data_IF_722097741145
#
_entry.id   IF_722097741145
#
_cell.length_a   1.000
_cell.length_b   1.000
_cell.length_c   1.000
_cell.angle_alpha   90.00
_cell.angle_beta   90.00
_cell.angle_gamma   90.00
#
_symmetry.space_group_name_H-M   'P 1'
#
loop_
_entity.id
_entity.type
_entity.pdbx_description
1 polymer ?
#
# COMPACT_ATOMS: atom_id res chain seq x y z
N UNK A 1 -4.03 -16.46 -9.93
CA UNK A 1 -3.91 -15.29 -9.88
C UNK A 1 -4.61 -14.48 -8.76
N UNK A 2 -3.75 -13.23 -8.31
CA UNK A 2 -4.84 -12.93 -7.13
C UNK A 2 -4.98 -11.68 -7.72
N UNK A 3 -6.27 -10.31 -7.07
CA UNK A 3 -6.30 -9.24 -7.12
C UNK A 3 -6.37 -8.41 -6.27
N UNK A 4 -4.90 -7.09 -6.77
CA UNK A 4 -4.95 -6.40 -5.98
C UNK A 4 -5.63 -5.01 -6.27
N UNK A 5 -6.02 -3.87 -4.99
CA UNK A 5 -5.96 -2.01 -5.39
C UNK A 5 -4.88 -1.56 -5.68
N UNK A 6 -4.89 -0.90 -6.40
CA UNK A 6 -3.55 0.04 -6.76
C UNK A 6 -3.61 1.43 -6.71
N UNK A 7 -3.57 2.27 -5.89
CA UNK A 7 -3.43 3.71 -6.05
C UNK A 7 -2.99 4.62 -7.05
N UNK A 8 -3.51 4.25 -8.33
CA UNK A 8 -2.91 5.22 -9.35
C UNK A 8 -2.78 6.40 -9.59
N UNK A 9 -2.94 7.23 -9.04
CA UNK A 9 -3.38 8.46 -8.67
C UNK A 9 -3.86 9.11 -7.73
N UNK A 10 -3.71 10.47 -7.04
CA UNK A 10 -4.92 10.95 -6.33
C UNK A 10 -6.82 10.86 -6.59
N UNK A 11 -7.00 9.91 -5.70
CA UNK A 11 -8.12 10.06 -6.22
C UNK A 11 -8.70 9.15 -7.31
N UNK A 12 -7.93 7.88 -7.71
CA UNK A 12 -7.87 7.00 -8.63
C UNK A 12 -7.30 5.86 -8.31
N UNK A 13 -7.94 4.59 -8.22
CA UNK A 13 -7.81 3.42 -8.20
C UNK A 13 -8.02 2.53 -9.20
N UNK A 14 -7.04 1.45 -8.89
CA UNK A 14 -7.69 0.87 -10.08
C UNK A 14 -7.32 -0.76 -9.73
N UNK A 15 -7.79 -2.09 -10.25
CA UNK A 15 -7.90 -3.42 -9.80
C UNK A 15 -6.83 -4.05 -10.62
N UNK A 16 -5.89 -4.82 -10.04
CA UNK A 16 -4.84 -5.31 -11.53
C UNK A 16 -4.63 -6.44 -10.39
N UNK A 17 -4.69 -7.56 -11.52
CA UNK A 17 -4.33 -8.87 -11.54
C UNK A 17 -2.68 -8.67 -10.81
N UNK A 18 -2.17 -9.61 -10.14
CA UNK A 18 -1.33 -9.55 -9.41
C UNK A 18 -0.88 -10.97 -9.74
N UNK A 19 0.50 -11.70 -10.08
CA UNK A 19 1.14 -12.98 -10.11
C UNK A 19 1.21 -13.83 -8.62
N UNK A 20 1.25 -14.82 -8.30
CA UNK A 20 1.20 -15.61 -7.22
C UNK A 20 2.58 -15.90 -7.38
N UNK A 21 3.69 -15.23 -6.57
CA UNK A 21 5.32 -15.74 -6.91
C UNK A 21 5.07 -17.10 -6.20
N UNK A 22 6.18 -17.71 -6.17
CA UNK A 22 6.37 -19.38 -5.42
C UNK A 22 6.88 -18.54 -4.41
N UNK A 23 6.72 -20.07 -3.32
CA UNK A 23 6.73 -19.50 -1.74
C UNK A 23 8.14 -19.87 -1.43
N UNK A 24 8.39 -18.86 -0.80
CA UNK A 24 10.08 -19.03 -0.09
C UNK A 24 9.80 -19.88 1.02
N UNK A 25 11.02 -20.39 1.80
CA UNK A 25 11.30 -21.09 2.29
C UNK A 25 10.26 -20.75 4.41
N UNK A 26 10.71 -19.65 4.18
CA UNK A 26 10.49 -18.59 5.50
C UNK A 26 8.93 -17.91 5.28
N UNK A 27 8.21 -18.17 4.12
CA UNK A 27 6.48 -17.35 4.02
C UNK A 27 5.70 -18.61 4.09
N UNK A 28 4.50 -17.50 4.04
CA UNK A 28 3.22 -18.27 4.32
C UNK A 28 2.38 -17.66 3.02
N UNK A 29 1.40 -18.68 2.74
CA UNK A 29 0.47 -18.15 1.73
C UNK A 29 -1.28 -17.90 2.48
N UNK A 30 -1.22 -16.73 2.60
CA UNK A 30 -2.34 -16.25 2.46
C UNK A 30 -3.52 -15.58 1.68
N UNK A 31 -4.84 -16.04 1.98
CA UNK A 31 -6.04 -15.80 1.34
C UNK A 31 -6.80 -14.34 2.34
N UNK A 32 -6.37 -13.34 2.07
CA UNK A 32 -6.99 -12.10 2.65
C UNK A 32 -8.42 -12.31 2.37
N UNK A 33 -9.22 -12.42 3.68
CA UNK A 33 -11.11 -12.34 3.76
C UNK A 33 -11.19 -11.02 3.45
N UNK A 34 -10.68 -10.12 4.80
CA UNK A 34 -10.85 -8.69 5.00
C UNK A 34 -10.29 -7.84 4.85
N UNK A 35 -10.28 -6.65 4.48
CA UNK A 35 -9.39 -5.57 4.50
C UNK A 35 -9.62 -4.21 5.16
N UNK A 36 -9.43 -3.79 6.45
CA UNK A 36 -9.58 -2.37 7.12
C UNK A 36 -9.18 -1.34 6.10
N UNK A 37 -9.64 -0.23 5.76
CA UNK A 37 -9.17 0.89 5.38
C UNK A 37 -9.13 2.09 6.26
N UNK A 38 -7.53 2.42 6.58
CA UNK A 38 -7.58 3.10 7.76
C UNK A 38 -7.86 4.87 7.28
N UNK A 39 -8.04 5.82 8.12
CA UNK A 39 -7.74 7.55 7.73
C UNK A 39 -6.63 7.57 7.36
N UNK A 40 -5.41 7.15 7.96
CA UNK A 40 -3.69 7.44 8.23
C UNK A 40 -3.28 6.93 6.97
N UNK A 41 -3.21 5.68 6.59
CA UNK A 41 -2.57 5.39 5.71
C UNK A 41 -3.50 5.36 4.40
N UNK A 42 -4.50 4.25 4.15
CA UNK A 42 -4.93 4.31 2.97
C UNK A 42 -5.93 5.34 2.43
N UNK A 43 -6.56 6.20 3.46
CA UNK A 43 -7.40 7.15 2.81
C UNK A 43 -6.58 8.54 2.68
N UNK A 44 -4.82 8.72 2.88
CA UNK A 44 -3.70 9.46 2.89
C UNK A 44 -3.36 9.58 1.80
N UNK A 45 -3.20 8.10 1.26
CA UNK A 45 -2.68 7.53 -0.06
C UNK A 45 -3.57 7.92 -1.30
N UNK A 46 -4.96 7.63 -1.02
CA UNK A 46 -5.71 8.23 -1.89
C UNK A 46 -6.24 9.13 -2.22
N UNK A 47 -6.09 10.28 -1.08
CA UNK A 47 -6.60 11.86 -0.94
C UNK A 47 -5.08 12.36 -2.12
N UNK A 48 -3.85 11.95 -2.02
CA UNK A 48 -2.58 12.51 -1.98
C UNK A 48 -2.12 12.87 -1.44
N UNK A 49 -2.66 12.76 0.11
CA UNK A 49 -2.05 13.81 0.99
C UNK A 49 -1.10 12.85 1.99
N UNK A 50 -0.63 12.10 1.81
CA UNK A 50 0.17 10.77 2.25
C UNK A 50 1.72 11.73 2.25
N UNK A 51 2.18 11.57 3.21
CA UNK A 51 3.61 13.03 3.23
C UNK A 51 4.68 12.12 2.47
N UNK A 52 4.50 10.48 2.18
CA UNK A 52 5.91 9.74 1.74
C UNK A 52 5.36 9.80 -0.10
N UNK A 53 4.57 10.78 -0.43
CA UNK A 53 4.01 10.73 -1.68
C UNK A 53 5.32 12.15 -2.13
N UNK A 54 5.54 12.57 -1.45
CA UNK A 54 6.06 14.54 -1.85
C UNK A 54 7.28 14.82 -0.69
N UNK A 55 7.48 14.06 0.47
CA UNK A 55 8.41 14.12 1.22
C UNK A 55 9.36 12.74 1.99
N UNK A 56 9.97 12.89 2.09
CA UNK A 56 11.14 11.68 3.06
C UNK A 56 10.98 11.67 4.37
N UNK A 57 10.63 10.46 4.85
CA UNK A 57 11.08 10.09 6.65
C UNK A 57 12.86 10.22 6.71
N UNK A 58 12.82 11.24 7.83
CA UNK A 58 14.18 11.18 8.09
C UNK A 58 14.52 10.61 9.46
N UNK A 59 14.93 9.60 9.31
CA UNK A 59 15.15 8.32 10.70
C UNK A 59 15.87 8.96 11.78
N UNK A 60 16.96 10.22 11.36
CA UNK A 60 17.70 10.84 12.63
C UNK A 60 16.94 12.01 12.96
N UNK A 61 16.01 12.18 12.53
CA UNK A 61 14.99 13.80 12.96
C UNK A 61 14.29 13.09 13.34
N UNK A 62 13.48 12.42 13.02
CA UNK A 62 12.04 11.68 12.86
C UNK A 62 11.12 12.79 12.39
N UNK A 63 11.20 13.14 10.93
CA UNK A 63 10.63 14.07 10.32
C UNK A 63 10.48 13.52 8.94
N UNK A 64 9.09 13.83 8.40
CA UNK A 64 9.11 14.09 7.16
C UNK A 64 9.55 15.73 6.63
N UNK A 65 10.65 15.68 5.88
CA UNK A 65 11.60 16.26 4.83
C UNK A 65 11.30 16.84 3.53
#
# INVERSE_FOLDING_TARGET
MGQVIVFAEPRRLVIEEADERPLAADEVRLRTLYSGISAGTELTAYRGSNPYLHKRWDDERRLFV
#
